data_IF_065377348637
#
_entry.id   IF_065377348637
#
_cell.length_a   1.000
_cell.length_b   1.000
_cell.length_c   1.000
_cell.angle_alpha   90.00
_cell.angle_beta   90.00
_cell.angle_gamma   90.00
#
_symmetry.space_group_name_H-M   'P 1'
#
loop_
_entity.id
_entity.type
_entity.pdbx_description
1 polymer ?
#
# COMPACT_ATOMS: atom_id res chain seq x y z
N UNK A 1 20.10 -31.88 45.34
CA UNK A 1 18.44 -30.48 44.96
C UNK A 1 19.04 -29.14 44.40
N UNK A 2 19.98 -28.97 43.73
CA UNK A 2 20.66 -27.71 43.21
C UNK A 2 20.41 -27.93 41.30
N UNK A 3 20.20 -28.52 40.78
CA UNK A 3 20.14 -28.61 39.40
C UNK A 3 18.67 -28.50 38.71
N UNK A 4 17.62 -28.98 39.62
CA UNK A 4 16.32 -28.63 38.95
C UNK A 4 15.58 -27.81 38.84
N UNK A 5 16.22 -26.68 39.33
CA UNK A 5 15.40 -25.52 39.19
C UNK A 5 16.24 -24.40 38.10
N UNK A 6 16.78 -25.01 37.19
CA UNK A 6 17.28 -24.39 36.37
C UNK A 6 16.74 -24.75 34.55
N UNK A 7 16.22 -26.19 34.74
CA UNK A 7 15.61 -26.34 33.90
C UNK A 7 14.04 -25.78 33.31
N UNK A 8 13.84 -25.37 34.66
CA UNK A 8 12.47 -24.32 34.39
C UNK A 8 12.08 -23.52 33.74
N UNK A 9 13.13 -22.62 33.82
CA UNK A 9 13.83 -21.37 33.31
C UNK A 9 13.80 -21.23 32.42
N UNK A 10 14.30 -22.01 31.20
CA UNK A 10 14.14 -22.05 29.83
C UNK A 10 13.30 -22.72 28.93
N UNK A 11 12.18 -23.04 29.79
CA UNK A 11 10.63 -23.30 29.19
C UNK A 11 9.90 -21.54 28.47
N UNK A 12 10.27 -20.58 29.63
CA UNK A 12 9.48 -19.63 29.57
C UNK A 12 9.41 -18.71 28.65
N UNK A 13 10.41 -18.77 27.40
CA UNK A 13 10.74 -17.42 26.46
C UNK A 13 10.33 -17.81 25.29
N UNK A 14 9.32 -19.18 24.66
CA UNK A 14 8.75 -18.70 23.34
C UNK A 14 7.56 -18.66 23.19
N UNK A 15 6.61 -17.73 23.67
CA UNK A 15 5.43 -17.84 23.18
C UNK A 15 5.17 -16.20 22.80
N UNK A 16 6.56 -15.31 22.07
CA UNK A 16 6.15 -14.52 21.33
C UNK A 16 6.30 -15.08 20.17
N UNK A 17 5.48 -15.80 19.90
CA UNK A 17 4.68 -15.82 18.53
C UNK A 17 4.16 -14.68 17.80
N UNK A 18 4.89 -13.98 16.91
CA UNK A 18 4.48 -13.03 16.05
C UNK A 18 3.00 -12.91 15.24
N UNK A 19 1.62 -12.94 16.39
CA UNK A 19 0.73 -13.20 15.56
C UNK A 19 0.75 -12.17 14.44
N UNK A 20 0.57 -12.48 13.23
CA UNK A 20 0.10 -12.24 12.06
C UNK A 20 -0.92 -11.06 12.05
N UNK A 21 -0.75 -9.87 11.59
CA UNK A 21 -1.78 -8.58 12.25
C UNK A 21 -2.80 -8.98 11.62
N UNK A 22 -4.09 -8.86 11.54
CA UNK A 22 -5.35 -9.21 11.23
C UNK A 22 -5.95 -8.52 10.37
N UNK A 23 -5.59 -8.34 9.44
CA UNK A 23 -6.34 -6.88 8.37
C UNK A 23 -7.70 -7.46 8.36
N UNK A 24 -8.66 -6.51 8.63
CA UNK A 24 -10.10 -6.38 7.64
C UNK A 24 -10.80 -5.73 7.41
N UNK A 25 -12.10 -5.96 6.75
CA UNK A 25 -12.10 -4.71 5.87
C UNK A 25 -13.95 -5.34 6.05
N UNK A 26 -14.52 -4.26 6.50
CA UNK A 26 -16.18 -3.91 6.57
C UNK A 26 -16.57 -3.85 5.55
N UNK A 27 -17.38 -4.66 4.59
CA UNK A 27 -17.68 -4.67 3.28
C UNK A 27 -19.03 -3.07 3.11
N UNK A 28 -19.54 -2.68 4.05
CA UNK A 28 -20.48 -1.75 4.54
C UNK A 28 -20.39 -0.07 4.49
N UNK A 29 -18.97 -0.45 5.72
CA UNK A 29 -18.57 0.65 6.07
C UNK A 29 -16.89 1.15 5.63
N UNK A 30 -16.70 0.12 4.65
CA UNK A 30 -15.29 0.14 4.36
C UNK A 30 -13.80 0.56 4.97
N UNK A 31 -14.45 0.57 6.54
CA UNK A 31 -13.33 0.84 7.81
C UNK A 31 -12.84 -0.93 7.68
N UNK A 32 -10.98 -0.28 7.97
CA UNK A 32 -10.02 -0.92 8.01
C UNK A 32 -9.74 -1.31 9.28
N UNK A 33 -10.00 -2.71 9.54
CA UNK A 33 -9.17 -2.58 11.50
C UNK A 33 -8.12 -3.96 11.62
N UNK A 34 -7.49 -4.10 12.28
CA UNK A 34 -6.05 -4.64 12.49
C UNK A 34 -6.67 -4.82 13.93
N UNK A 35 -6.38 -6.57 13.89
CA UNK A 35 -6.66 -6.96 15.59
C UNK A 35 -8.18 -6.14 16.20
N UNK A 36 -9.18 -6.33 15.31
CA UNK A 36 -9.97 -5.13 16.17
C UNK A 36 -10.33 -4.03 16.25
N UNK A 37 -9.40 -3.11 16.07
CA UNK A 37 -9.13 -1.84 16.28
C UNK A 37 -9.83 -1.02 14.89
N UNK A 38 -10.47 -0.58 14.68
CA UNK A 38 -10.34 0.40 13.43
C UNK A 38 -9.70 1.51 13.24
N UNK A 39 -8.73 1.60 11.76
CA UNK A 39 -7.75 2.69 11.95
C UNK A 39 -8.02 3.77 10.63
N UNK A 40 -8.10 3.13 9.53
CA UNK A 40 -8.93 4.32 8.45
C UNK A 40 -10.16 3.69 7.83
N UNK A 41 -10.38 4.19 6.99
CA UNK A 41 -11.57 4.12 5.48
C UNK A 41 -11.02 4.26 4.59
N UNK A 42 -10.80 3.05 4.01
CA UNK A 42 -10.79 2.97 2.69
C UNK A 42 -12.27 2.57 1.78
N UNK A 43 -11.98 3.83 1.11
CA UNK A 43 -13.57 3.66 0.59
C UNK A 43 -12.93 3.00 -1.69
N UNK A 44 -13.94 2.68 -2.06
CA UNK A 44 -13.63 2.40 -3.14
C UNK A 44 -14.59 0.89 -3.54
N UNK A 45 -15.29 0.38 -4.27
CA UNK A 45 -16.05 -0.47 -4.82
C UNK A 45 -14.82 -2.23 -5.53
N UNK A 46 -14.20 -1.13 -5.98
CA UNK A 46 -13.64 -2.41 -7.14
C UNK A 46 -11.71 -1.34 -7.17
N UNK A 47 -11.00 -2.63 -7.30
CA UNK A 47 -9.69 -2.13 -7.81
C UNK A 47 -9.35 -1.61 -9.41
N UNK A 48 -10.35 -1.56 -10.26
CA UNK A 48 -10.40 -0.70 -11.00
C UNK A 48 -10.60 0.93 -11.02
N UNK A 49 -10.91 1.10 -10.06
CA UNK A 49 -11.80 2.54 -9.68
C UNK A 49 -11.07 3.24 -8.78
N UNK A 50 -10.76 4.25 -8.79
CA UNK A 50 -10.11 5.29 -7.26
C UNK A 50 -10.16 5.21 -6.42
N UNK A 51 -9.20 4.85 -5.66
CA UNK A 51 -9.70 4.43 -4.22
C UNK A 51 -9.34 5.76 -3.11
N UNK A 52 -10.15 5.85 -1.92
CA UNK A 52 -10.23 7.26 -1.23
C UNK A 52 -9.63 6.61 -0.45
N UNK A 53 -8.58 7.12 0.43
CA UNK A 53 -7.88 6.77 2.08
C UNK A 53 -8.87 8.08 2.77
N UNK A 54 -9.14 7.41 3.57
CA UNK A 54 -9.62 8.66 4.70
C UNK A 54 -9.37 8.55 6.00
N UNK A 55 -9.70 9.14 7.20
CA UNK A 55 -9.74 9.16 8.87
C UNK A 55 -11.06 8.06 9.18
N UNK A 56 -11.21 8.07 10.29
CA UNK A 56 -12.40 7.33 10.50
C UNK A 56 -13.14 8.87 10.60
N UNK A 57 -12.80 9.99 10.71
CA UNK A 57 -14.20 11.22 10.58
C UNK A 57 -14.84 10.95 9.23
N UNK A 58 -14.27 10.72 8.39
CA UNK A 58 -14.54 10.60 7.04
C UNK A 58 -13.91 12.05 6.21
N UNK A 59 -12.51 12.56 6.64
CA UNK A 59 -11.88 13.19 5.96
C UNK A 59 -10.96 12.83 5.01
N UNK A 60 -11.03 13.10 4.03
CA UNK A 60 -10.11 12.57 2.74
C UNK A 60 -8.53 13.03 3.28
N UNK A 61 -7.64 11.74 3.05
CA UNK A 61 -6.40 11.59 3.18
C UNK A 61 -5.23 11.50 2.14
N UNK A 62 -5.75 10.28 1.18
CA UNK A 62 -5.21 10.05 -0.03
C UNK A 62 -6.23 9.59 -1.19
N UNK A 63 -5.84 10.13 -2.34
CA UNK A 63 -6.27 9.80 -3.40
C UNK A 63 -5.23 8.14 -3.88
N UNK A 64 -6.17 7.08 -4.64
CA UNK A 64 -5.12 6.17 -5.34
C UNK A 64 -5.75 5.93 -6.52
N UNK A 65 -5.47 6.77 -7.49
CA UNK A 65 -6.02 6.51 -9.08
C UNK A 65 -5.54 5.81 -9.81
N UNK A 66 -6.32 4.46 -10.67
CA UNK A 66 -5.84 3.10 -10.91
C UNK A 66 -5.30 3.90 -12.67
N UNK A 67 -4.04 4.12 -12.92
CA UNK A 67 -3.03 4.17 -14.42
C UNK A 67 -3.24 3.23 -15.16
N UNK A 68 -3.19 2.79 -16.48
CA UNK A 68 -2.51 1.98 -16.83
C UNK A 68 -2.21 2.28 -18.78
N UNK A 69 -1.48 1.55 -18.86
CA UNK A 69 -0.93 1.69 -20.69
C UNK A 69 -0.10 0.42 -21.13
N UNK A 70 -0.08 0.63 -22.06
CA UNK A 70 0.63 -1.19 -22.53
C UNK A 70 2.15 -0.88 -23.00
N UNK A 71 2.29 -1.43 -23.06
CA UNK A 71 3.83 -1.64 -23.08
C UNK A 71 4.65 -3.15 -23.81
N UNK A 72 5.18 -3.36 -24.89
CA UNK A 72 5.44 -4.30 -25.24
C UNK A 72 6.62 -5.61 -24.50
N UNK A 73 7.32 -4.65 -23.47
CA UNK A 73 8.27 -5.42 -22.76
C UNK A 73 7.77 -6.13 -22.00
N UNK A 74 6.16 -5.95 -21.60
CA UNK A 74 5.61 -6.57 -20.50
C UNK A 74 4.41 -7.34 -21.21
N UNK A 75 4.82 -8.14 -22.41
CA UNK A 75 3.96 -8.96 -22.96
C UNK A 75 4.46 -10.98 -22.25
N UNK A 76 3.54 -11.56 -21.61
CA UNK A 76 4.14 -12.61 -21.13
C UNK A 76 2.76 -13.71 -21.52
N UNK A 77 3.19 -14.34 -21.37
CA UNK A 77 1.76 -15.55 -21.43
C UNK A 77 0.67 -15.30 -20.84
N UNK A 78 0.91 -14.89 -19.09
CA UNK A 78 -0.47 -14.31 -18.76
C UNK A 78 -1.11 -12.76 -18.49
N UNK A 79 -0.25 -11.99 -19.61
CA UNK A 79 -0.35 -10.72 -20.11
C UNK A 79 0.31 -10.18 -21.10
N UNK A 80 -1.13 -10.80 -22.13
CA UNK A 80 -0.51 -10.89 -23.97
C UNK A 80 -0.94 -9.47 -24.62
N UNK A 81 -1.20 -8.88 -23.85
CA UNK A 81 -1.14 -7.14 -24.02
C UNK A 81 -0.49 -6.28 -23.62
N UNK A 82 0.39 -7.01 -22.60
CA UNK A 82 1.87 -5.98 -21.99
C UNK A 82 1.06 -4.94 -21.11
N UNK A 83 -0.24 -5.54 -20.66
CA UNK A 83 -1.14 -3.96 -19.65
C UNK A 83 -0.01 -4.07 -18.06
N UNK A 84 0.32 -2.69 -18.38
CA UNK A 84 0.80 -2.23 -17.16
C UNK A 84 -0.08 -1.28 -16.01
N UNK A 85 -0.17 -1.85 -15.42
CA UNK A 85 -1.75 -0.84 -14.28
C UNK A 85 -0.87 -0.72 -12.99
N UNK A 86 -1.09 0.51 -12.74
CA UNK A 86 -0.38 1.31 -11.00
C UNK A 86 -1.25 2.25 -10.27
N UNK A 87 -1.39 2.68 -9.54
CA UNK A 87 -1.70 3.84 -8.63
C UNK A 87 -1.09 5.01 -8.68
N UNK A 88 -1.20 5.81 -9.27
CA UNK A 88 -1.57 6.93 -9.11
C UNK A 88 -1.87 8.08 -7.90
N UNK A 89 -0.59 7.92 -6.52
CA UNK A 89 -1.10 8.10 -5.53
C UNK A 89 -1.04 9.85 -5.03
N UNK A 90 -1.97 10.27 -4.72
CA UNK A 90 -1.72 11.58 -4.39
C UNK A 90 -2.22 11.93 -2.95
N UNK A 91 -1.22 12.46 -1.78
CA UNK A 91 -1.47 12.57 -0.51
C UNK A 91 -2.39 14.02 -0.27
N UNK A 92 -3.14 14.23 0.60
CA UNK A 92 -3.38 15.25 0.65
C UNK A 92 -3.25 15.85 1.91
N UNK A 93 -2.01 16.48 1.74
CA UNK A 93 -0.97 17.02 2.93
C UNK A 93 -1.10 18.46 1.93
N UNK A 94 -0.24 19.27 2.98
CA UNK A 94 -0.05 21.05 2.46
C UNK A 94 0.83 21.01 1.02
N UNK A 95 1.82 19.64 0.74
CA UNK A 95 2.49 19.82 -0.48
C UNK A 95 1.46 19.44 -1.75
N UNK A 96 0.88 18.41 -1.25
CA UNK A 96 0.08 17.40 -2.19
C UNK A 96 0.87 16.49 -2.81
N UNK A 97 1.74 15.94 -2.02
CA UNK A 97 2.98 14.86 -2.40
C UNK A 97 2.38 14.06 -3.05
N UNK A 98 3.12 12.93 -4.63
CA UNK A 98 2.40 12.21 -5.41
C UNK A 98 3.66 11.23 -5.40
N UNK A 99 3.12 9.65 -5.51
CA UNK A 99 3.98 8.69 -5.81
C UNK A 99 3.46 7.60 -6.68
N UNK A 100 3.89 6.53 -7.29
CA UNK A 100 3.31 6.09 -8.24
C UNK A 100 3.75 4.15 -7.99
N UNK A 101 2.82 3.51 -7.24
CA UNK A 101 2.82 2.11 -6.84
C UNK A 101 2.25 0.95 -7.93
N UNK A 102 2.32 0.10 -7.68
CA UNK A 102 2.20 -1.55 -8.71
C UNK A 102 0.67 -1.53 -8.14
N UNK A 103 -0.06 -1.54 -8.67
CA UNK A 103 -1.76 -2.37 -8.30
C UNK A 103 -1.55 -3.63 -8.07
N UNK A 104 -0.86 -4.06 -6.83
CA UNK A 104 -0.64 -5.57 -6.07
C UNK A 104 -2.42 -6.24 -6.29
N UNK A 105 -3.20 -6.06 -6.92
CA UNK A 105 -4.69 -7.02 -6.64
C UNK A 105 -5.46 -6.60 -5.31
N UNK A 106 -5.53 -7.11 -4.53
CA UNK A 106 -7.51 -6.95 -3.66
C UNK A 106 -7.18 -5.73 -2.93
N UNK A 107 -8.03 -5.01 -2.48
CA UNK A 107 -8.07 -3.89 -1.91
C UNK A 107 -7.21 -4.15 -0.49
N UNK A 108 -7.99 -5.26 -0.06
CA UNK A 108 -7.00 -5.56 0.95
C UNK A 108 -5.33 -5.36 1.35
N UNK A 109 -4.88 -5.48 0.39
CA UNK A 109 -3.31 -5.10 -0.19
C UNK A 109 -2.81 -4.07 -0.21
N UNK A 110 -3.74 -3.04 -0.55
CA UNK A 110 -3.42 -1.75 -0.44
C UNK A 110 -4.19 -1.63 0.73
N UNK A 111 -4.53 -1.85 1.87
CA UNK A 111 -4.55 -1.21 2.95
C UNK A 111 -3.34 -1.85 3.99
N UNK A 112 -2.81 -2.85 3.63
CA UNK A 112 -1.64 -3.69 4.03
C UNK A 112 -0.69 -2.93 3.74
N UNK A 113 -0.57 -1.94 2.58
CA UNK A 113 0.34 -1.06 1.97
C UNK A 113 0.57 -0.04 2.53
N UNK A 114 -0.76 0.54 3.34
CA UNK A 114 -1.15 1.65 3.99
C UNK A 114 -0.43 1.29 5.19
N UNK A 115 -0.80 0.29 5.71
CA UNK A 115 -0.34 0.09 7.21
C UNK A 115 1.09 -0.12 7.53
N UNK A 116 1.60 -1.17 6.67
CA UNK A 116 3.13 -1.45 6.56
C UNK A 116 4.21 -0.43 7.01
N UNK A 117 3.37 0.92 5.60
CA UNK A 117 4.75 2.43 6.25
C UNK A 117 3.78 2.88 6.76
N UNK A 118 2.77 2.46 7.67
CA UNK A 118 2.56 3.95 8.61
C UNK A 118 2.00 5.13 8.54
N UNK A 119 1.67 5.11 7.02
CA UNK A 119 0.95 6.52 6.05
C UNK A 119 0.05 7.26 7.11
N UNK A 120 -0.82 6.26 8.40
CA UNK A 120 -1.73 7.21 8.77
C UNK A 120 -1.53 7.08 10.39
N UNK A 121 -1.39 8.15 10.78
CA UNK A 121 -1.07 7.52 12.52
C UNK A 121 -2.37 8.69 13.33
N UNK A 122 -3.08 7.94 14.09
CA UNK A 122 -4.78 8.37 14.37
C UNK A 122 -5.08 8.69 13.23
N UNK A 123 -6.11 10.24 13.21
CA UNK A 123 -6.67 10.70 12.30
C UNK A 123 -6.27 11.61 11.03
N UNK A 124 -4.87 11.42 11.19
CA UNK A 124 -3.99 12.27 9.92
C UNK A 124 -3.30 11.11 9.27
N UNK A 125 -2.54 11.82 8.37
CA UNK A 125 -1.15 11.45 7.27
C UNK A 125 -0.36 11.49 8.56
N UNK A 126 1.07 10.57 8.68
CA UNK A 126 2.31 10.76 8.87
C UNK A 126 3.22 11.37 8.11
N UNK A 127 3.68 12.42 8.12
CA UNK A 127 4.29 13.51 6.96
C UNK A 127 5.35 12.91 6.52
N UNK A 128 6.13 12.20 7.68
CA UNK A 128 7.44 11.56 7.68
C UNK A 128 7.55 10.53 6.54
N UNK A 129 6.25 9.38 6.95
CA UNK A 129 5.81 8.29 6.81
C UNK A 129 5.91 8.62 4.60
N UNK A 130 5.22 9.56 4.64
CA UNK A 130 4.44 10.06 3.37
C UNK A 130 5.46 10.55 2.98
N UNK A 131 6.71 11.26 2.95
CA UNK A 131 7.58 11.73 2.60
C UNK A 131 8.66 10.64 2.11
N UNK A 132 8.77 9.70 3.27
CA UNK A 132 10.02 8.24 3.06
C UNK A 132 8.99 7.67 1.91
N UNK A 133 7.92 7.31 1.69
CA UNK A 133 6.67 6.80 0.74
C UNK A 133 7.14 7.13 -0.28
N UNK A 134 7.16 8.44 -0.34
CA UNK A 134 7.07 8.82 -1.80
C UNK A 134 8.48 9.13 -2.28
N UNK A 135 9.52 9.02 -1.49
CA UNK A 135 10.96 8.65 -1.92
C UNK A 135 11.25 7.61 -2.51
N UNK A 136 10.77 6.58 -1.77
CA UNK A 136 10.72 5.22 -2.06
C UNK A 136 10.14 4.77 -3.67
N UNK A 137 9.21 5.31 -3.78
CA UNK A 137 8.53 4.81 -4.96
C UNK A 137 9.00 5.78 -6.45
N UNK A 138 8.60 7.06 -5.54
CA UNK A 138 8.95 8.18 -6.72
C UNK A 138 8.01 7.79 -7.68
N UNK A 139 7.92 8.61 -9.52
CA UNK A 139 6.97 8.23 -10.32
C UNK A 139 7.82 7.05 -11.81
N UNK A 140 8.08 6.57 -11.03
CA UNK A 140 8.72 5.30 -12.02
C UNK A 140 8.06 4.84 -13.26
N UNK A 141 6.49 4.31 -13.34
CA UNK A 141 5.44 4.08 -14.04
C UNK A 141 5.41 5.39 -14.91
N UNK A 142 5.14 6.34 -15.02
CA UNK A 142 5.33 7.21 -15.98
C UNK A 142 6.66 7.76 -16.68
N UNK A 143 7.69 7.51 -15.85
CA UNK A 143 8.96 7.61 -16.41
C UNK A 143 9.13 6.33 -17.18
N UNK A 144 8.81 5.23 -17.04
CA UNK A 144 9.12 4.51 -17.76
C UNK A 144 8.27 4.69 -18.90
N UNK A 145 6.89 4.72 -18.93
CA UNK A 145 6.26 4.56 -20.34
C UNK A 145 6.55 5.55 -20.94
N UNK A 146 7.34 6.85 -20.70
CA UNK A 146 7.82 7.94 -21.94
C UNK A 146 9.43 7.40 -22.01
N UNK A 147 9.87 6.51 -21.47
CA UNK A 147 11.16 5.93 -22.02
C UNK A 147 10.70 5.17 -23.12
N UNK A 148 9.72 4.51 -23.02
CA UNK A 148 9.34 2.88 -24.27
C UNK A 148 8.70 4.45 -25.36
N UNK A 149 8.77 5.25 -25.64
CA UNK A 149 7.97 6.22 -26.88
C UNK A 149 9.18 7.05 -27.05
N UNK A 150 10.30 7.38 -26.78
CA UNK A 150 11.65 7.66 -27.45
C UNK A 150 11.92 6.83 -28.74
N UNK A 151 11.51 7.21 -29.66
CA UNK A 151 12.10 6.97 -31.07
C UNK A 151 13.22 7.47 -31.43
N UNK A 152 14.41 6.93 -31.57
CA UNK A 152 15.81 7.14 -31.92
C UNK A 152 15.45 7.16 -33.42
N UNK A 153 15.18 8.62 -34.25
CA UNK A 153 15.65 8.86 -35.47
C UNK A 153 16.96 9.03 -35.78
N UNK A 154 17.64 7.90 -35.91
CA UNK A 154 19.03 7.95 -36.81
C UNK A 154 18.58 9.02 -37.94
N UNK A 155 19.11 9.85 -38.01
CA UNK A 155 19.36 10.39 -39.47
C UNK A 155 20.85 9.93 -40.47
#
# INVERSE_FOLDING_TARGET
MKSLLILLFLFGSSLLMAQKEKIEIDKKTEVVSVDGTSVFILEGQNIGNTQILKDLNGQRLAVFQVMDYYDSRYISSSNSKGRVAYFDVTFLNETLDKCEIPVNGFKKQLAKYILDYNLVNGNALDENAVRQFVAIHGMKFSEEKNRSTTIIIVR
#
